data_IF_853050821802
#
_entry.id   IF_853050821802
#
_cell.length_a   1.000
_cell.length_b   1.000
_cell.length_c   1.000
_cell.angle_alpha   90.00
_cell.angle_beta   90.00
_cell.angle_gamma   90.00
#
_symmetry.space_group_name_H-M   'P 1'
#
loop_
_entity.id
_entity.type
_entity.pdbx_description
1 polymer ?
#
# COMPACT_ATOMS: atom_id res chain seq x y z
N UNK A 1 1.44 5.05 -7.44
CA UNK A 1 2.22 4.39 -6.70
C UNK A 1 2.25 2.98 -6.44
N UNK A 2 1.46 2.20 -6.86
CA UNK A 2 1.03 0.92 -6.37
C UNK A 2 1.91 0.39 -7.83
N UNK A 3 1.97 0.46 -8.58
CA UNK A 3 2.55 0.16 -10.13
C UNK A 3 3.62 0.20 -10.20
N UNK A 4 4.24 1.41 -10.06
CA UNK A 4 5.77 2.10 -9.92
C UNK A 4 6.55 0.86 -8.58
N UNK A 5 5.91 1.09 -7.66
CA UNK A 5 6.51 -0.46 -6.97
C UNK A 5 6.36 -2.00 -6.94
N UNK A 6 5.47 -1.97 -7.71
CA UNK A 6 5.19 -3.44 -8.57
C UNK A 6 6.28 -3.48 -9.70
N UNK A 7 7.00 -2.52 -10.43
CA UNK A 7 7.83 -3.23 -11.17
C UNK A 7 9.23 -2.65 -11.03
N UNK A 8 8.93 -1.64 -9.65
CA UNK A 8 10.71 -1.88 -9.40
C UNK A 8 10.95 -3.01 -8.29
N UNK A 9 9.89 -3.79 -7.90
CA UNK A 9 10.26 -4.90 -7.05
C UNK A 9 10.01 -6.28 -7.84
N UNK A 10 9.89 -6.16 -9.08
CA UNK A 10 9.20 -7.49 -9.84
C UNK A 10 8.49 -8.41 -8.93
N UNK A 11 7.93 -8.26 -7.66
CA UNK A 11 6.74 -8.69 -7.66
C UNK A 11 5.48 -9.05 -7.74
N UNK A 12 4.53 -9.77 -7.79
CA UNK A 12 2.93 -10.07 -8.53
C UNK A 12 2.18 -9.35 -7.85
N UNK A 13 2.09 -9.48 -6.30
CA UNK A 13 1.43 -8.78 -5.55
C UNK A 13 1.59 -7.58 -4.29
N UNK A 14 1.05 -6.79 -5.20
CA UNK A 14 1.13 -4.94 -4.54
C UNK A 14 0.26 -4.46 -3.54
N UNK A 15 -0.29 -3.64 -3.03
CA UNK A 15 -1.29 -3.08 -2.19
C UNK A 15 -1.00 -1.99 -1.26
N UNK A 16 -1.66 -0.83 -0.95
CA UNK A 16 -1.40 0.09 -0.02
C UNK A 16 -2.42 -0.06 1.32
N UNK A 17 -2.36 0.90 2.58
CA UNK A 17 -2.65 0.92 3.61
C UNK A 17 -3.60 2.23 4.33
N UNK A 18 -3.82 2.71 2.51
CA UNK A 18 -4.72 3.94 2.53
C UNK A 18 -4.60 4.54 1.49
N UNK A 19 -5.39 6.11 1.46
CA UNK A 19 -5.46 6.62 -0.19
C UNK A 19 -4.73 8.15 0.28
N UNK A 20 -4.22 8.78 -1.04
CA UNK A 20 -3.93 9.78 -0.91
C UNK A 20 -4.53 10.68 -2.27
N UNK A 21 -5.25 11.82 -1.69
CA UNK A 21 -5.33 12.58 -3.28
C UNK A 21 -4.50 12.98 -3.98
N UNK A 22 -4.58 12.86 -5.43
CA UNK A 22 -3.09 13.41 -6.52
C UNK A 22 -2.42 14.34 -6.04
N UNK A 23 -2.95 15.68 -5.14
CA UNK A 23 -2.28 16.66 -5.13
C UNK A 23 -1.61 16.43 -3.22
N UNK A 24 -1.97 15.50 -2.86
CA UNK A 24 -1.66 15.40 -1.39
C UNK A 24 0.10 14.08 -1.45
N UNK A 25 0.56 14.99 -0.24
CA UNK A 25 1.72 14.50 0.56
C UNK A 25 1.87 14.09 1.57
N UNK A 26 2.17 12.97 1.91
CA UNK A 26 1.56 12.45 3.39
C UNK A 26 2.46 10.71 3.60
N UNK A 27 2.37 9.83 4.26
CA UNK A 27 2.95 8.49 4.59
C UNK A 27 2.09 7.68 3.91
N UNK A 28 1.99 6.74 3.34
CA UNK A 28 1.52 6.01 2.71
C UNK A 28 2.01 4.57 2.51
N UNK A 29 1.74 3.64 3.28
CA UNK A 29 1.93 2.56 3.59
C UNK A 29 1.83 1.47 2.75
N UNK A 30 2.56 1.45 1.93
CA UNK A 30 2.99 -0.03 0.90
C UNK A 30 3.29 -1.23 1.70
N UNK A 31 2.45 -2.20 0.89
CA UNK A 31 2.49 -3.75 1.43
C UNK A 31 2.99 -4.45 0.37
N UNK A 32 4.02 -5.60 0.23
CA UNK A 32 4.60 -5.91 -0.70
C UNK A 32 4.15 -7.33 -0.58
N UNK A 33 4.12 -8.32 -1.68
CA UNK A 33 3.57 -9.69 -1.14
C UNK A 33 2.59 -10.36 -0.59
N UNK A 34 2.21 -11.29 -0.68
CA UNK A 34 0.90 -11.90 -0.57
C UNK A 34 0.87 -12.22 1.59
N UNK A 35 1.68 -11.95 1.94
CA UNK A 35 1.87 -12.11 3.77
C UNK A 35 1.40 -10.73 4.10
N UNK A 36 2.26 -9.95 3.46
CA UNK A 36 1.91 -8.25 4.19
C UNK A 36 0.81 -7.64 3.37
N UNK A 37 0.11 -8.01 2.35
CA UNK A 37 -1.27 -7.63 1.83
C UNK A 37 -2.31 -8.36 2.62
N UNK A 38 -2.23 -9.05 3.03
CA UNK A 38 -3.28 -9.90 3.78
C UNK A 38 -3.58 -8.82 5.25
N UNK A 39 -2.93 -8.54 5.66
CA UNK A 39 -2.74 -7.47 6.75
C UNK A 39 -3.44 -6.10 6.37
N UNK A 40 -3.43 -5.17 5.18
CA UNK A 40 -4.19 -4.30 4.48
C UNK A 40 -5.38 -3.72 5.42
N UNK A 41 -6.35 -4.65 5.40
CA UNK A 41 -7.82 -4.05 5.77
C UNK A 41 -7.33 -4.01 7.51
N UNK A 42 -6.58 -4.35 8.18
CA UNK A 42 -6.27 -4.21 9.63
C UNK A 42 -5.16 -3.47 10.22
N UNK A 43 -4.66 -2.64 9.10
CA UNK A 43 -3.85 -1.57 9.06
C UNK A 43 -4.88 -0.19 8.14
N UNK A 44 -5.78 -0.01 7.61
CA UNK A 44 -6.96 0.79 7.28
C UNK A 44 -7.69 1.02 8.46
N UNK A 45 -7.61 0.20 10.00
CA UNK A 45 -8.59 0.53 11.01
C UNK A 45 -8.10 1.37 12.18
N UNK A 46 -7.06 2.12 11.53
CA UNK A 46 -7.07 3.16 12.39
C UNK A 46 -7.31 4.75 11.49
N UNK A 47 -8.30 5.44 12.77
CA UNK A 47 -7.88 6.36 14.20
C UNK A 47 -9.79 5.47 14.30
N UNK A 48 -9.76 4.92 15.29
CA UNK A 48 -11.27 5.44 16.40
C UNK A 48 -10.56 5.64 17.54
#
# INVERSE_FOLDING_TARGET
MVRLVRRALGVKKVGHSGTLDPFASGLLVICVGRPATRIIARLMGGIK
#
